data_IF_817374547050
#
_entry.id   IF_817374547050
#
_cell.length_a   1.000
_cell.length_b   1.000
_cell.length_c   1.000
_cell.angle_alpha   90.00
_cell.angle_beta   90.00
_cell.angle_gamma   90.00
#
_symmetry.space_group_name_H-M   'P 1'
#
loop_
_entity.id
_entity.type
_entity.pdbx_description
1 polymer ?
#
# COMPACT_ATOMS: atom_id res chain seq x y z
N UNK A 1 -29.10 -2.96 11.84
CA UNK A 1 -27.42 -3.16 11.72
C UNK A 1 -27.04 -2.63 10.57
N UNK A 2 -26.23 -1.31 10.33
CA UNK A 2 -25.30 -0.58 8.99
C UNK A 2 -24.52 -1.26 8.32
N UNK A 3 -24.41 -1.64 7.20
CA UNK A 3 -22.87 -1.96 7.29
C UNK A 3 -22.23 -0.78 6.92
N UNK A 4 -20.38 -0.72 7.61
CA UNK A 4 -19.62 -0.06 7.79
C UNK A 4 -18.93 -0.16 7.09
N UNK A 5 -18.10 1.46 6.49
CA UNK A 5 -18.49 1.80 4.79
C UNK A 5 -16.61 2.77 5.01
N UNK A 6 -15.91 2.25 4.68
CA UNK A 6 -14.36 2.89 5.06
C UNK A 6 -13.81 2.55 3.48
N UNK A 7 -13.55 3.52 2.71
CA UNK A 7 -12.58 3.74 1.91
C UNK A 7 -11.05 4.60 2.47
N UNK A 8 -10.36 3.79 1.40
CA UNK A 8 -8.96 4.61 1.86
C UNK A 8 -8.19 4.84 0.70
N UNK A 9 -7.62 5.79 0.55
CA UNK A 9 -6.93 5.98 -0.74
C UNK A 9 -5.55 6.71 -0.22
N UNK A 10 -4.55 5.69 -0.23
CA UNK A 10 -3.08 6.02 0.04
C UNK A 10 -1.98 6.32 -1.18
N UNK A 11 -1.42 7.72 -0.82
CA UNK A 11 -0.59 8.20 -1.85
C UNK A 11 0.68 7.97 -1.19
N UNK A 12 1.78 7.45 -1.63
CA UNK A 12 2.95 6.50 -0.83
C UNK A 12 4.28 6.84 -1.88
N UNK A 13 5.13 7.30 -1.70
CA UNK A 13 6.32 8.00 -2.21
C UNK A 13 6.99 6.32 -1.80
N UNK A 14 7.88 5.84 -2.25
CA UNK A 14 8.50 4.75 -2.33
C UNK A 14 10.07 4.45 -2.41
N UNK A 15 10.42 4.07 -1.39
CA UNK A 15 12.13 4.14 -1.78
C UNK A 15 12.62 2.82 -1.64
N UNK A 16 13.51 2.20 -2.54
CA UNK A 16 13.75 0.80 -2.67
C UNK A 16 15.52 0.81 -2.38
N UNK A 17 15.72 0.02 -1.66
CA UNK A 17 17.35 0.34 -1.59
C UNK A 17 17.72 -0.92 -1.68
N UNK A 18 18.97 -1.66 -2.60
CA UNK A 18 19.24 -2.83 -3.13
C UNK A 18 20.58 -2.88 -2.90
N UNK A 19 20.56 -3.58 -2.05
CA UNK A 19 21.98 -3.93 -0.90
C UNK A 19 22.57 -4.47 -1.69
N UNK A 20 22.50 -5.59 -2.62
CA UNK A 20 23.08 -6.50 -3.07
C UNK A 20 23.47 -6.46 -4.70
N UNK A 21 22.85 -5.54 -4.99
CA UNK A 21 22.69 -4.83 -6.74
C UNK A 21 24.29 -5.10 -7.36
N UNK A 22 24.44 -5.33 -8.19
CA UNK A 22 26.10 -5.68 -8.72
C UNK A 22 26.88 -6.80 -7.93
N UNK A 23 26.41 -7.16 -6.80
CA UNK A 23 27.64 -8.28 -5.92
C UNK A 23 26.94 -9.64 -6.10
N UNK A 24 25.48 -10.39 -6.24
CA UNK A 24 25.22 -11.13 -6.80
C UNK A 24 25.02 -11.08 -8.01
N UNK A 25 25.72 -12.60 -8.92
CA UNK A 25 25.73 -12.93 -10.10
C UNK A 25 24.47 -13.70 -10.43
N UNK A 26 23.10 -13.84 -10.29
CA UNK A 26 21.68 -14.20 -11.03
C UNK A 26 20.72 -12.74 -11.03
N UNK A 27 19.79 -13.52 -11.55
CA UNK A 27 18.31 -12.58 -11.49
C UNK A 27 17.99 -12.70 -10.36
N UNK A 28 18.60 -12.89 -9.22
CA UNK A 28 18.02 -12.12 -7.94
C UNK A 28 18.56 -11.23 -7.29
N UNK A 29 17.58 -10.11 -7.13
CA UNK A 29 17.81 -8.93 -6.54
C UNK A 29 17.25 -8.66 -5.15
N UNK A 30 17.77 -9.04 -3.87
CA UNK A 30 17.04 -8.69 -3.08
C UNK A 30 16.81 -7.23 -2.47
N UNK A 31 15.92 -6.53 -2.06
CA UNK A 31 15.59 -5.31 -2.21
C UNK A 31 15.25 -5.31 -0.39
N UNK A 32 15.17 -4.06 0.29
CA UNK A 32 14.26 -3.32 1.37
C UNK A 32 13.76 -2.33 0.87
N UNK A 33 12.76 -2.08 0.49
CA UNK A 33 11.80 -1.41 0.12
C UNK A 33 10.99 -0.64 1.81
N UNK A 34 10.56 0.78 1.63
CA UNK A 34 10.04 1.93 2.61
C UNK A 34 9.02 2.58 2.05
N UNK A 35 8.16 2.57 2.37
CA UNK A 35 6.68 3.65 2.28
C UNK A 35 5.78 4.43 3.01
N UNK A 36 6.20 5.85 2.15
CA UNK A 36 6.07 6.91 3.24
C UNK A 36 4.64 7.96 2.88
N UNK A 37 3.42 8.21 2.88
CA UNK A 37 3.12 9.05 2.29
C UNK A 37 1.53 9.73 3.28
N UNK A 38 0.65 10.61 2.74
CA UNK A 38 -0.51 10.46 3.22
C UNK A 38 -1.57 9.99 2.73
N UNK A 39 -2.51 9.46 3.52
CA UNK A 39 -3.61 7.96 3.10
C UNK A 39 -4.95 9.42 2.99
N UNK A 40 -5.77 9.38 2.80
CA UNK A 40 -7.05 9.93 2.56
C UNK A 40 -8.17 8.57 3.08
N UNK A 41 -8.55 9.11 4.00
CA UNK A 41 -9.58 8.05 4.36
C UNK A 41 -10.96 8.54 4.59
N UNK A 42 -12.02 8.05 3.63
CA UNK A 42 -13.09 8.64 3.83
C UNK A 42 -14.42 7.36 4.33
N UNK A 43 -14.45 8.09 5.73
CA UNK A 43 -15.77 7.43 6.24
C UNK A 43 -16.78 7.48 5.96
N UNK A 44 -17.61 6.57 5.48
CA UNK A 44 -19.24 6.87 5.04
C UNK A 44 -20.37 6.50 6.11
N UNK A 45 -21.27 7.83 6.05
CA UNK A 45 -22.09 7.87 7.07
C UNK A 45 -22.86 6.31 7.28
N UNK A 46 -23.15 5.52 8.23
CA UNK A 46 -23.23 4.53 8.67
C UNK A 46 -25.15 4.67 9.16
N UNK A 47 -25.70 5.97 8.89
CA UNK A 47 -27.04 6.20 9.34
C UNK A 47 -27.65 5.89 8.71
N UNK A 48 -27.55 5.40 6.84
CA UNK A 48 -28.43 6.09 5.77
C UNK A 48 -28.25 4.69 5.23
N UNK A 49 -29.59 4.07 4.67
CA UNK A 49 -29.53 3.10 3.64
C UNK A 49 -29.14 3.33 2.06
N UNK A 50 -28.93 4.46 1.81
CA UNK A 50 -29.06 5.27 0.40
C UNK A 50 -27.50 5.14 0.01
N UNK A 51 -27.17 4.12 -0.85
CA UNK A 51 -25.91 4.73 -0.87
C UNK A 51 -25.17 6.02 -1.28
N UNK A 52 -26.01 7.01 -2.23
CA UNK A 52 -26.13 8.37 -2.88
C UNK A 52 -25.88 9.41 -1.34
N UNK A 53 -26.42 8.97 -0.30
CA UNK A 53 -26.60 9.57 1.09
C UNK A 53 -25.61 9.38 1.61
N UNK A 54 -24.78 8.21 1.90
CA UNK A 54 -23.99 7.80 2.78
C UNK A 54 -22.19 7.85 2.05
N UNK A 55 -22.42 8.48 0.71
CA UNK A 55 -21.13 8.97 -0.05
C UNK A 55 -20.93 10.36 0.20
N UNK A 56 -22.22 11.21 -0.03
CA UNK A 56 -22.61 12.36 0.30
C UNK A 56 -22.30 13.30 1.11
N UNK A 57 -22.20 12.56 2.19
CA UNK A 57 -22.32 12.89 4.08
C UNK A 57 -20.73 12.26 4.66
N UNK A 58 -19.88 12.15 3.50
CA UNK A 58 -18.68 11.27 4.28
C UNK A 58 -17.69 11.70 4.74
N UNK A 59 -17.29 11.55 6.05
CA UNK A 59 -16.11 12.30 6.69
C UNK A 59 -14.98 12.14 6.09
N UNK A 60 -13.72 12.87 5.23
CA UNK A 60 -12.74 13.00 5.07
C UNK A 60 -12.03 13.03 5.83
N UNK A 61 -10.67 12.38 5.91
CA UNK A 61 -10.08 11.97 7.54
C UNK A 61 -8.39 12.02 6.49
N UNK A 62 -7.81 13.01 6.57
CA UNK A 62 -6.34 13.00 5.83
C UNK A 62 -5.21 12.49 7.10
N UNK A 63 -4.52 11.47 7.01
CA UNK A 63 -3.84 10.30 8.16
C UNK A 63 -2.63 10.36 7.10
N UNK A 64 -1.58 9.96 7.85
CA UNK A 64 0.15 9.94 7.46
C UNK A 64 0.14 7.68 7.50
N UNK A 65 0.71 6.93 7.03
CA UNK A 65 1.28 5.80 6.59
C UNK A 65 2.80 5.57 6.40
N UNK A 66 3.40 4.69 7.14
CA UNK A 66 4.06 4.24 7.18
C UNK A 66 4.58 3.01 6.67
N UNK A 67 5.17 2.00 5.61
CA UNK A 67 5.16 0.59 5.03
C UNK A 67 6.17 0.35 5.29
N UNK A 68 7.12 -0.68 5.83
CA UNK A 68 8.56 -1.03 5.36
C UNK A 68 8.47 -2.27 5.43
N UNK A 69 9.31 -3.40 4.00
CA UNK A 69 9.10 -4.25 3.20
C UNK A 69 10.38 -4.67 2.84
N UNK A 70 10.31 -6.14 3.38
CA UNK A 70 11.79 -6.89 2.54
C UNK A 70 11.33 -7.96 1.32
N UNK A 71 12.30 -7.59 0.41
CA UNK A 71 11.74 -8.45 -0.99
C UNK A 71 12.78 -9.32 -1.45
N UNK A 72 12.33 -9.71 -2.33
CA UNK A 72 13.21 -10.31 -3.38
C UNK A 72 12.98 -9.81 -5.10
N UNK A 73 13.91 -9.05 -6.09
CA UNK A 73 13.11 -8.92 -7.00
C UNK A 73 14.06 -10.03 -8.22
N UNK A 74 13.05 -11.14 -9.15
CA UNK A 74 13.75 -12.08 -10.06
C UNK A 74 13.48 -11.30 -11.56
N UNK A 75 14.16 -10.73 -11.83
CA UNK A 75 14.64 -10.50 -13.44
C UNK A 75 14.60 -11.69 -14.04
N UNK A 76 13.43 -11.04 -15.45
CA UNK A 76 13.11 -12.42 -16.49
C UNK A 76 13.98 -12.02 -17.98
N UNK A 77 13.97 -12.80 -18.54
CA UNK A 77 14.46 -12.66 -19.96
C UNK A 77 13.02 -12.09 -20.51
N UNK A 78 13.55 -10.95 -21.36
CA UNK A 78 12.85 -9.83 -21.84
C UNK A 78 12.71 -8.23 -20.72
N UNK A 79 12.88 -8.80 -19.65
CA UNK A 79 13.10 -7.15 -19.08
C UNK A 79 12.04 -6.83 -17.65
N UNK A 80 11.21 -7.82 -17.94
CA UNK A 80 10.13 -8.24 -17.16
C UNK A 80 10.92 -8.41 -15.73
N UNK A 81 10.06 -8.04 -14.42
CA UNK A 81 10.47 -8.20 -12.68
C UNK A 81 9.12 -8.98 -12.32
N UNK A 82 9.53 -10.28 -11.53
CA UNK A 82 8.54 -10.39 -10.64
C UNK A 82 8.92 -10.24 -9.20
N UNK A 83 8.54 -9.82 -8.36
CA UNK A 83 9.03 -9.07 -6.82
C UNK A 83 7.82 -9.44 -5.73
N UNK A 84 7.82 -10.75 -5.10
CA UNK A 84 7.82 -10.65 -3.69
C UNK A 84 8.05 -9.97 -2.68
N UNK A 85 7.64 -9.42 -1.68
CA UNK A 85 7.45 -8.90 -0.62
C UNK A 85 6.77 -9.16 0.50
N UNK A 86 7.52 -9.07 1.98
CA UNK A 86 6.79 -8.91 2.86
C UNK A 86 6.74 -8.13 3.65
N UNK A 87 6.48 -7.51 4.62
CA UNK A 87 6.15 -6.31 5.26
C UNK A 87 5.87 -5.88 6.44
N UNK A 88 5.56 -4.36 6.81
CA UNK A 88 4.64 -4.21 7.87
C UNK A 88 4.20 -2.81 7.66
N UNK A 89 2.92 -2.79 8.05
CA UNK A 89 2.20 -1.31 7.74
C UNK A 89 1.85 -0.69 8.88
N UNK A 90 1.99 0.93 9.08
CA UNK A 90 1.79 1.71 9.93
C UNK A 90 0.80 2.35 9.71
N UNK A 91 -0.34 2.08 9.69
CA UNK A 91 -1.19 3.15 9.40
C UNK A 91 -2.12 3.94 11.24
N UNK A 92 -1.65 4.66 11.35
CA UNK A 92 -2.36 5.47 12.83
C UNK A 92 -3.54 6.40 12.24
N UNK A 93 -5.11 6.25 12.26
CA UNK A 93 -5.76 7.05 12.23
C UNK A 93 -6.10 8.26 12.60
N UNK A 94 -4.91 8.47 14.00
CA UNK A 94 -5.39 9.95 14.51
C UNK A 94 -6.96 10.14 15.46
N UNK A 95 -7.80 9.25 14.63
CA UNK A 95 -9.26 9.66 15.15
C UNK A 95 -10.19 8.22 14.65
N UNK A 96 -10.71 8.14 15.33
CA UNK A 96 -11.91 7.02 15.32
C UNK A 96 -12.32 6.99 14.11
N UNK A 97 -11.87 5.92 13.19
CA UNK A 97 -12.35 5.38 11.80
C UNK A 97 -12.97 4.48 12.10
N UNK A 98 -14.25 4.42 11.78
CA UNK A 98 -15.32 3.07 11.34
C UNK A 98 -14.64 2.17 13.28
N UNK A 99 -14.86 2.96 14.21
CA UNK A 99 -14.76 2.56 15.29
C UNK A 99 -13.23 1.75 15.62
N UNK A 100 -12.38 2.37 15.07
CA UNK A 100 -11.11 1.39 14.85
C UNK A 100 -9.96 2.95 14.78
N UNK A 101 -8.95 3.14 15.80
CA UNK A 101 -7.97 4.08 15.84
C UNK A 101 -6.70 3.53 15.36
N UNK A 102 -6.55 2.78 14.55
CA UNK A 102 -5.47 2.46 13.79
C UNK A 102 -5.98 1.08 12.79
N UNK A 103 -4.85 1.01 11.98
CA UNK A 103 -5.07 -0.68 10.48
C UNK A 103 -3.57 -0.88 10.08
N UNK A 104 -3.28 -0.90 11.41
CA UNK A 104 -1.71 -1.71 11.40
C UNK A 104 -1.58 -3.06 11.00
N UNK A 105 -0.87 -3.68 9.68
CA UNK A 105 -0.54 -5.10 9.77
C UNK A 105 -0.09 -5.96 9.09
N UNK A 106 0.20 -6.71 8.81
CA UNK A 106 1.36 -7.31 8.14
C UNK A 106 1.13 -7.39 6.83
N UNK A 107 1.45 -7.07 5.45
CA UNK A 107 1.14 -6.61 4.27
C UNK A 107 2.23 -7.70 3.51
N UNK A 108 1.67 -8.11 2.38
CA UNK A 108 1.95 -9.04 1.68
C UNK A 108 2.30 -8.88 -0.22
N UNK A 109 3.07 -8.34 -0.65
CA UNK A 109 2.94 -7.63 -1.96
C UNK A 109 3.32 -8.64 -2.75
N UNK A 110 2.83 -9.14 -4.08
CA UNK A 110 3.42 -9.41 -5.67
C UNK A 110 3.54 -8.16 -5.94
N UNK A 111 4.42 -7.93 -6.87
CA UNK A 111 5.12 -7.15 -8.00
C UNK A 111 5.19 -7.48 -9.13
N UNK A 112 4.76 -7.43 -10.31
CA UNK A 112 4.87 -7.49 -11.92
C UNK A 112 5.56 -6.04 -12.35
N UNK A 113 6.79 -6.19 -12.74
CA UNK A 113 6.95 -5.32 -13.20
C UNK A 113 7.34 -5.31 -15.25
N UNK A 114 6.15 -4.65 -16.02
CA UNK A 114 6.98 -5.16 -17.26
C UNK A 114 7.91 -4.31 -18.35
N UNK A 115 8.85 -5.04 -18.62
CA UNK A 115 9.82 -4.32 -19.85
C UNK A 115 9.16 -3.35 -20.48
N UNK A 116 9.12 -2.04 -20.75
CA UNK A 116 8.17 -1.78 -21.75
C UNK A 116 9.69 -1.73 -23.07
N UNK A 117 9.73 -2.55 -24.22
CA UNK A 117 11.18 -2.11 -25.23
C UNK A 117 10.26 -2.02 -26.49
N UNK A 118 10.31 -0.71 -26.34
CA UNK A 118 9.77 0.51 -27.63
C UNK A 118 10.99 0.42 -27.93
N UNK A 119 11.38 -0.35 -29.52
CA UNK A 119 11.97 -0.43 -30.12
C UNK A 119 11.61 0.90 -31.45
#
# INVERSE_FOLDING_TARGET
MGDKALFMVPLFGTVRWLPFEGKIANNFSPFVEMKLGPILAVDGDEDTRKFSNRWGKAGTIMTYGIQVAFGVAFLQMGGSTISPSIGYEYLPMGKEVDGRTNYNGTVVNITFTFGNNRR
#
